data_IF_370207668530
#
_entry.id   IF_370207668530
#
_cell.length_a   1.000
_cell.length_b   1.000
_cell.length_c   1.000
_cell.angle_alpha   90.00
_cell.angle_beta   90.00
_cell.angle_gamma   90.00
#
_symmetry.space_group_name_H-M   'P 1'
#
loop_
_entity.id
_entity.type
_entity.pdbx_description
1 polymer ?
#
# COMPACT_ATOMS: atom_id res chain seq x y z
N UNK A 1 -6.65 8.00 12.86
CA UNK A 1 -5.78 6.97 12.55
C UNK A 1 -6.09 5.79 12.62
N UNK A 2 -6.45 5.35 11.26
CA UNK A 2 -6.33 3.90 11.28
C UNK A 2 -4.89 2.84 11.16
N UNK A 3 -4.72 1.99 11.18
CA UNK A 3 -3.63 1.32 10.87
C UNK A 3 -4.25 -0.49 10.65
N UNK A 4 -3.24 -1.20 10.22
CA UNK A 4 -3.41 -2.85 9.86
C UNK A 4 -2.73 -3.42 9.18
N UNK A 5 -2.06 -4.54 9.51
CA UNK A 5 -0.95 -5.10 9.24
C UNK A 5 -1.40 -6.31 7.89
N UNK A 6 -1.20 -6.34 6.59
CA UNK A 6 -1.79 -6.54 5.32
C UNK A 6 -0.73 -7.26 5.37
N UNK A 7 -0.75 -9.00 4.53
CA UNK A 7 0.03 -9.51 3.80
C UNK A 7 0.06 -9.14 2.16
N UNK A 8 0.94 -9.04 1.27
CA UNK A 8 1.45 -8.59 -0.40
C UNK A 8 1.10 -10.11 -0.62
N UNK A 9 0.35 -10.25 -1.39
CA UNK A 9 -0.61 -11.59 -1.80
C UNK A 9 -0.06 -11.98 -3.42
N UNK A 10 0.19 -10.76 -4.49
CA UNK A 10 0.29 -10.88 -5.38
C UNK A 10 1.89 -11.49 -6.08
N UNK A 11 1.98 -12.00 -7.19
CA UNK A 11 3.28 -12.84 -7.81
C UNK A 11 4.31 -11.84 -7.24
N UNK A 12 4.96 -10.79 -7.80
CA UNK A 12 5.64 -10.40 -7.78
C UNK A 12 5.94 -9.05 -7.08
N UNK A 13 5.29 -8.96 -5.74
CA UNK A 13 4.81 -7.73 -4.51
C UNK A 13 4.59 -6.57 -5.02
N UNK A 14 5.48 -6.43 -4.27
CA UNK A 14 5.39 -4.52 -4.81
C UNK A 14 6.39 -3.60 -5.51
N UNK A 15 6.34 -4.91 -6.81
CA UNK A 15 7.20 -4.23 -8.23
C UNK A 15 6.30 -2.61 -8.47
N UNK A 16 7.12 -2.45 -9.59
CA UNK A 16 6.91 -0.81 -10.78
C UNK A 16 5.05 -1.15 -10.52
N UNK A 17 4.63 -1.93 -11.49
CA UNK A 17 2.79 -1.57 -11.46
C UNK A 17 1.76 -1.88 -10.46
N UNK A 18 2.28 -2.31 -9.75
CA UNK A 18 1.53 -2.97 -8.32
C UNK A 18 1.80 -1.59 -7.31
N UNK A 19 3.20 -0.84 -7.78
CA UNK A 19 3.57 0.11 -6.44
C UNK A 19 2.59 1.31 -7.36
N UNK A 20 2.78 1.13 -8.61
CA UNK A 20 2.07 2.65 -9.42
C UNK A 20 0.41 2.65 -9.17
N UNK A 21 -0.24 1.58 -9.19
CA UNK A 21 -1.49 1.49 -8.68
C UNK A 21 -1.95 1.80 -7.11
N UNK A 22 -0.77 1.56 -6.57
CA UNK A 22 -1.11 1.69 -4.97
C UNK A 22 -0.85 3.38 -4.85
N UNK A 23 0.40 3.90 -5.27
CA UNK A 23 0.58 5.03 -4.89
C UNK A 23 -0.45 6.29 -5.91
N UNK A 24 -1.13 5.55 -6.69
CA UNK A 24 -1.82 6.46 -8.06
C UNK A 24 -3.42 6.70 -6.73
N UNK A 25 -3.61 5.28 -6.44
CA UNK A 25 -5.26 5.17 -5.67
C UNK A 25 -4.88 6.03 -4.03
N UNK A 26 -4.02 5.95 -3.20
CA UNK A 26 -3.45 6.56 -2.38
C UNK A 26 -3.37 8.35 -2.59
N UNK A 27 -2.65 8.67 -3.67
CA UNK A 27 -2.94 9.74 -4.05
C UNK A 27 -4.27 10.62 -4.56
N UNK A 28 -5.41 9.59 -4.75
CA UNK A 28 -6.89 10.58 -4.86
C UNK A 28 -7.40 10.93 -3.39
N UNK A 29 -6.66 10.45 -2.50
CA UNK A 29 -7.09 10.72 -1.04
C UNK A 29 -6.53 12.16 -0.29
N UNK A 30 -6.93 13.15 0.24
CA UNK A 30 -6.47 13.78 1.18
C UNK A 30 -5.72 13.58 2.96
N UNK A 31 -6.24 12.35 3.55
CA UNK A 31 -4.96 11.83 4.55
C UNK A 31 -4.15 11.51 3.82
N UNK A 32 -3.03 11.45 4.94
CA UNK A 32 -1.64 10.92 4.74
C UNK A 32 -1.87 9.37 4.62
N UNK A 33 -1.08 8.83 3.92
CA UNK A 33 -1.14 7.53 3.59
C UNK A 33 0.39 6.83 3.76
N UNK A 34 0.68 5.97 4.71
CA UNK A 34 2.19 5.14 4.80
C UNK A 34 1.77 4.22 5.02
N UNK A 35 3.18 3.19 4.50
CA UNK A 35 3.26 1.63 4.33
C UNK A 35 4.71 1.62 5.05
N UNK A 36 4.99 0.79 5.78
CA UNK A 36 6.03 0.10 6.41
C UNK A 36 6.13 -1.40 6.47
N UNK A 37 7.26 -1.34 6.31
CA UNK A 37 8.09 -3.28 6.81
C UNK A 37 9.31 -3.17 7.46
N UNK A 38 9.40 -3.72 8.16
CA UNK A 38 10.69 -3.65 9.29
C UNK A 38 10.72 -2.08 9.95
N UNK A 39 12.06 -1.66 9.76
CA UNK A 39 12.45 -0.88 10.25
C UNK A 39 12.13 0.47 8.99
N UNK A 40 11.90 0.68 7.95
CA UNK A 40 11.46 1.44 7.11
C UNK A 40 9.84 1.61 6.77
N UNK A 41 9.70 3.03 6.77
CA UNK A 41 8.28 3.44 6.88
C UNK A 41 8.33 4.92 5.67
N UNK A 42 7.55 4.41 4.60
CA UNK A 42 7.45 5.33 3.54
C UNK A 42 5.62 5.72 3.30
N UNK A 43 6.11 7.30 2.43
CA UNK A 43 4.67 7.77 1.90
C UNK A 43 4.08 6.48 0.98
N UNK A 44 3.01 6.71 1.00
CA UNK A 44 2.27 5.66 -0.04
C UNK A 44 1.71 6.18 -1.49
N UNK A 45 1.91 7.63 -1.53
CA UNK A 45 2.09 8.52 -2.33
C UNK A 45 3.26 9.01 -3.24
N UNK A 46 4.41 7.88 -2.56
CA UNK A 46 5.77 8.24 -3.44
C UNK A 46 6.21 7.23 -3.98
N UNK A 47 5.95 6.70 -5.21
CA UNK A 47 6.30 5.61 -5.77
C UNK A 47 7.39 4.77 -5.78
N UNK A 48 8.47 5.70 -5.44
CA UNK A 48 10.23 5.01 -5.36
C UNK A 48 10.28 4.79 -3.62
N UNK A 49 9.42 5.21 -2.78
CA UNK A 49 9.07 4.88 -1.44
C UNK A 49 9.13 4.08 -1.63
N UNK A 50 7.75 3.46 -1.96
CA UNK A 50 6.89 2.12 -2.04
C UNK A 50 7.19 0.79 -2.68
N UNK A 51 8.27 1.34 -3.57
CA UNK A 51 9.13 -0.08 -4.50
C UNK A 51 10.71 -0.19 -3.25
N UNK A 52 11.04 0.86 -2.77
CA UNK A 52 12.01 0.59 -1.92
C UNK A 52 12.00 -0.24 -0.49
N UNK A 53 10.66 -0.68 -0.31
CA UNK A 53 10.03 -1.17 0.80
C UNK A 53 10.54 -2.56 0.08
N UNK A 54 10.44 -3.03 -0.84
CA UNK A 54 10.81 -4.44 -1.43
C UNK A 54 10.12 -5.38 -1.11
N UNK A 55 8.76 -5.25 -0.34
CA UNK A 55 8.02 -6.06 -0.29
C UNK A 55 7.53 -7.26 -0.88
N UNK A 56 8.20 -8.54 -1.38
CA UNK A 56 7.87 -9.59 -1.94
C UNK A 56 6.33 -10.41 -1.95
N UNK A 57 6.25 -11.26 -2.42
CA UNK A 57 4.87 -12.01 -2.03
C UNK A 57 5.14 -12.68 -0.49
N UNK A 58 4.19 -12.43 0.05
CA UNK A 58 4.45 -13.10 1.45
C UNK A 58 4.51 -11.88 2.64
N UNK A 59 4.97 -10.90 2.03
CA UNK A 59 5.51 -9.81 2.62
C UNK A 59 4.44 -9.92 3.65
N UNK A 60 4.67 -9.28 5.18
CA UNK A 60 3.90 -8.12 6.31
C UNK A 60 4.36 -6.68 5.70
N UNK A 61 3.21 -6.03 5.50
CA UNK A 61 3.18 -4.58 5.40
C UNK A 61 2.47 -4.00 6.27
N UNK A 62 2.48 -3.15 6.82
CA UNK A 62 1.61 -2.01 8.13
C UNK A 62 1.36 -1.02 7.32
N UNK A 63 -0.35 -1.09 6.69
CA UNK A 63 -0.72 0.04 6.08
C UNK A 63 -1.39 1.32 7.03
N UNK A 64 -0.99 2.70 7.13
CA UNK A 64 -1.90 3.63 8.63
C UNK A 64 -2.17 4.49 7.32
N UNK A 65 -3.03 5.31 7.66
CA UNK A 65 -3.91 6.14 6.93
C UNK A 65 -4.44 7.07 7.92
N UNK A 66 -4.61 8.21 8.05
CA UNK A 66 -4.49 9.33 8.95
C UNK A 66 -5.41 10.49 8.14
N UNK A 67 -6.47 11.53 8.88
CA UNK A 67 -7.12 12.43 7.84
C UNK A 67 -8.62 12.14 7.81
N UNK A 68 -8.78 13.27 7.10
CA UNK A 68 -10.57 13.34 6.94
C UNK A 68 -11.27 12.31 6.25
N UNK A 69 -10.90 11.38 5.18
CA UNK A 69 -11.11 10.62 4.49
C UNK A 69 -9.97 9.35 4.34
N UNK A 70 -9.60 8.68 5.97
CA UNK A 70 -8.91 7.89 6.71
C UNK A 70 -9.19 6.56 6.01
N UNK A 71 -10.74 6.57 6.24
CA UNK A 71 -11.62 5.31 6.62
C UNK A 71 -11.70 4.35 4.71
N UNK A 72 -11.81 5.76 3.88
CA UNK A 72 -12.38 5.83 2.59
C UNK A 72 -10.64 5.00 2.01
N UNK A 73 -9.94 6.23 1.74
CA UNK A 73 -8.17 5.63 1.89
C UNK A 73 -7.80 4.34 1.85
N UNK A 74 -8.12 3.95 3.29
CA UNK A 74 -7.90 2.91 3.90
C UNK A 74 -8.53 1.20 3.22
N UNK A 75 -9.78 1.49 3.16
CA UNK A 75 -10.37 0.37 3.06
C UNK A 75 -10.60 0.08 1.15
N UNK A 76 -10.12 1.51 0.51
CA UNK A 76 -10.09 1.09 -0.66
C UNK A 76 -8.22 0.52 -1.46
N UNK A 77 -7.60 0.46 -0.40
CA UNK A 77 -6.32 0.59 -0.58
C UNK A 77 -6.10 -0.96 -0.09
N UNK A 78 -6.61 -1.61 1.08
CA UNK A 78 -6.70 -2.54 1.46
C UNK A 78 -7.50 -4.01 0.55
N UNK A 79 -8.35 -3.40 -0.39
CA UNK A 79 -9.04 -3.84 -1.67
C UNK A 79 -8.39 -4.28 -2.55
N UNK A 80 -7.51 -3.21 -2.64
CA UNK A 80 -6.42 -3.45 -4.36
C UNK A 80 -5.29 -4.14 -3.44
N UNK A 81 -5.41 -4.49 -2.92
CA UNK A 81 -4.19 -5.37 -2.20
C UNK A 81 -4.70 -6.80 -2.17
N UNK A 82 -5.70 -7.00 -1.74
CA UNK A 82 -6.41 -7.75 -1.40
C UNK A 82 -6.81 -8.37 -3.15
N UNK A 83 -7.12 -7.62 -3.99
CA UNK A 83 -7.52 -7.79 -5.04
C UNK A 83 -6.28 -7.95 -6.08
N UNK A 84 -4.95 -8.76 -5.68
CA UNK A 84 -3.77 -8.59 -6.26
C UNK A 84 -2.87 -7.66 -7.07
N UNK A 85 -3.82 -6.55 -6.99
CA UNK A 85 -3.43 -5.36 -7.49
C UNK A 85 -4.17 -5.43 -9.33
N UNK A 86 -5.12 -6.27 -9.24
CA UNK A 86 -5.42 -6.38 -10.71
C UNK A 86 -4.93 -7.61 -11.44
N UNK A 87 -4.08 -8.36 -10.63
CA UNK A 87 -3.13 -9.28 -11.32
C UNK A 87 -3.75 -10.68 -10.93
N UNK A 88 -3.47 -11.37 -12.52
CA UNK A 88 -4.40 -12.56 -12.26
C UNK A 88 -3.57 -13.79 -10.83
N UNK A 89 -2.35 -13.61 -10.33
CA UNK A 89 -1.70 -14.10 -9.45
C UNK A 89 -0.53 -13.58 -8.48
#
# INVERSE_FOLDING_TARGET
MIQQEIEIINKLGLHARASAKLTQLAAKFQSEVWISRNTRRVNAKSIMGVMMLAAGKGAKVTLEADGADEKAAFDALVELIQNRFGEGE
#
